data_IF_027865354674
#
_entry.id   IF_027865354674
#
_cell.length_a   1.000
_cell.length_b   1.000
_cell.length_c   1.000
_cell.angle_alpha   90.00
_cell.angle_beta   90.00
_cell.angle_gamma   90.00
#
_symmetry.space_group_name_H-M   'P 1'
#
loop_
_entity.id
_entity.type
_entity.pdbx_description
1 polymer ?
#
# COMPACT_ATOMS: atom_id res chain seq x y z
N UNK A 1 8.86 16.55 14.36
CA UNK A 1 9.46 15.95 14.31
C UNK A 1 9.55 14.30 14.48
N UNK A 2 10.55 13.50 14.15
CA UNK A 2 10.82 11.97 14.20
C UNK A 2 11.33 11.89 15.90
N UNK A 3 11.03 10.58 15.95
CA UNK A 3 11.67 10.11 17.07
C UNK A 3 13.20 10.65 17.54
N UNK A 4 14.30 10.45 18.06
CA UNK A 4 15.11 10.53 18.30
C UNK A 4 16.00 8.96 18.45
N UNK A 5 17.26 8.46 17.61
CA UNK A 5 17.19 7.50 18.54
C UNK A 5 17.66 6.95 20.05
N UNK A 6 17.74 7.92 20.89
CA UNK A 6 17.33 7.62 22.12
C UNK A 6 16.45 7.39 22.61
N UNK A 7 14.91 8.23 22.14
CA UNK A 7 14.07 7.78 22.76
C UNK A 7 13.47 6.76 21.85
N UNK A 8 13.65 6.36 21.11
CA UNK A 8 13.89 5.10 19.90
C UNK A 8 14.01 4.02 20.95
N UNK A 9 14.94 3.81 21.30
CA UNK A 9 15.79 2.71 22.46
C UNK A 9 15.07 2.69 23.99
N UNK A 10 14.48 4.20 24.18
CA UNK A 10 13.52 4.13 25.67
C UNK A 10 12.61 3.33 25.25
N UNK A 11 12.21 3.86 24.07
CA UNK A 11 9.98 3.20 23.76
C UNK A 11 11.10 1.59 23.44
N UNK A 12 11.91 1.32 23.11
CA UNK A 12 12.09 -0.70 22.74
C UNK A 12 12.32 -0.90 24.75
N UNK A 13 13.24 -0.34 25.32
CA UNK A 13 13.31 -0.94 26.43
C UNK A 13 12.06 -0.62 27.43
N UNK A 14 11.23 0.09 27.39
CA UNK A 14 9.59 0.16 28.00
C UNK A 14 8.89 -1.09 27.34
N UNK A 15 8.82 -1.36 25.67
CA UNK A 15 8.23 -3.00 25.32
C UNK A 15 8.62 -4.04 25.95
N UNK A 16 10.02 -3.65 25.71
CA UNK A 16 10.40 -5.04 26.24
C UNK A 16 10.05 -5.44 27.86
N UNK A 17 9.88 -4.52 28.79
CA UNK A 17 9.65 -4.73 30.28
C UNK A 17 7.84 -4.95 30.05
N UNK A 18 7.00 -4.46 29.10
CA UNK A 18 5.43 -4.80 29.25
C UNK A 18 5.53 -6.06 28.89
N UNK A 19 6.28 -6.41 27.65
CA UNK A 19 6.19 -8.03 26.44
C UNK A 19 6.60 -9.54 27.99
N UNK A 20 7.87 -8.74 29.03
CA UNK A 20 8.12 -9.39 30.14
C UNK A 20 7.69 -10.56 30.73
N UNK A 21 5.44 -10.14 31.17
CA UNK A 21 5.33 -11.35 31.73
C UNK A 21 4.30 -12.02 30.64
N UNK A 22 4.44 -11.81 29.33
CA UNK A 22 3.58 -12.50 28.65
C UNK A 22 4.33 -13.53 27.74
N UNK A 23 3.62 -14.50 27.06
CA UNK A 23 4.49 -15.54 26.25
C UNK A 23 5.42 -15.13 25.08
N UNK A 24 5.35 -13.32 24.44
CA UNK A 24 6.21 -12.68 23.85
C UNK A 24 7.15 -12.02 24.64
N UNK A 25 7.50 -12.54 25.79
CA UNK A 25 8.72 -11.75 26.17
C UNK A 25 10.21 -11.47 25.66
N UNK A 26 10.52 -10.59 24.93
CA UNK A 26 11.90 -10.39 24.06
C UNK A 26 13.23 -10.34 24.78
N UNK A 27 14.18 -10.87 24.62
CA UNK A 27 15.38 -10.83 25.13
C UNK A 27 16.15 -9.50 24.63
N UNK A 28 15.41 -8.66 22.99
CA UNK A 28 15.86 -7.63 22.43
C UNK A 28 15.01 -7.39 21.27
N UNK A 29 14.80 -5.97 21.43
CA UNK A 29 13.85 -5.52 20.32
C UNK A 29 14.89 -4.81 19.11
N UNK A 30 15.10 -5.20 17.89
CA UNK A 30 15.72 -4.09 16.96
C UNK A 30 14.68 -3.50 16.30
N UNK A 31 14.94 -1.97 15.91
CA UNK A 31 14.17 -1.49 15.24
C UNK A 31 14.46 -1.95 14.02
N UNK A 32 12.77 -2.07 12.81
CA UNK A 32 13.03 -2.06 11.99
C UNK A 32 12.88 -0.77 10.93
N UNK A 33 13.26 -1.21 9.63
CA UNK A 33 13.18 0.27 8.45
C UNK A 33 11.89 0.10 7.81
N UNK A 34 10.96 0.90 7.62
CA UNK A 34 10.03 0.49 7.34
C UNK A 34 8.51 0.82 8.16
N UNK A 35 7.32 1.18 7.14
CA UNK A 35 5.93 2.09 8.04
C UNK A 35 6.83 3.42 8.35
N UNK A 36 6.02 4.13 8.26
CA UNK A 36 5.96 5.83 8.55
C UNK A 36 4.64 6.32 9.67
N UNK A 37 3.86 5.42 9.73
CA UNK A 37 3.02 5.48 10.79
C UNK A 37 3.35 5.15 12.25
N UNK A 38 3.75 3.91 12.58
CA UNK A 38 4.46 3.11 13.32
C UNK A 38 5.36 2.65 13.87
N UNK A 39 5.58 2.33 14.88
CA UNK A 39 7.34 2.08 15.88
C UNK A 39 7.01 0.36 15.08
N UNK A 40 8.23 -0.05 14.74
CA UNK A 40 8.15 -1.06 14.11
C UNK A 40 9.03 -2.41 14.69
N UNK A 41 9.44 -2.68 15.61
CA UNK A 41 10.64 -3.76 16.04
C UNK A 41 10.62 -5.14 15.75
N UNK A 42 11.72 -5.96 15.42
CA UNK A 42 11.99 -7.47 15.78
C UNK A 42 12.05 -7.80 16.93
N UNK A 43 11.80 -8.54 17.40
CA UNK A 43 12.00 -8.65 18.95
C UNK A 43 12.10 -10.35 18.81
N UNK A 44 13.70 -10.74 19.43
CA UNK A 44 14.19 -12.13 19.91
C UNK A 44 13.45 -12.73 21.05
N UNK A 45 12.59 -13.48 21.30
CA UNK A 45 11.81 -13.78 22.12
C UNK A 45 12.30 -14.68 23.49
N UNK A 46 12.39 -14.67 24.25
CA UNK A 46 13.20 -15.25 25.09
C UNK A 46 12.98 -16.71 25.54
N UNK A 47 11.77 -17.05 24.64
CA UNK A 47 11.58 -18.38 24.63
C UNK A 47 10.79 -18.55 23.60
N UNK A 48 11.23 -19.45 22.92
CA UNK A 48 10.36 -19.79 21.34
C UNK A 48 8.88 -20.37 21.78
N UNK A 49 8.11 -19.95 20.68
CA UNK A 49 6.57 -20.75 20.75
C UNK A 49 6.38 -21.60 20.62
N UNK A 50 5.37 -22.22 20.72
CA UNK A 50 5.18 -23.98 20.30
C UNK A 50 5.50 -24.44 18.79
N UNK A 51 5.01 -23.54 18.13
CA UNK A 51 5.72 -23.63 17.24
C UNK A 51 7.10 -23.95 16.41
N UNK A 52 7.83 -23.74 17.41
CA UNK A 52 9.76 -23.25 17.24
C UNK A 52 9.82 -21.87 17.02
N UNK A 53 8.75 -20.85 16.59
CA UNK A 53 9.32 -19.33 16.24
C UNK A 53 10.00 -18.98 17.36
N UNK A 54 11.08 -18.09 16.57
CA UNK A 54 12.19 -17.59 18.04
C UNK A 54 11.84 -16.18 17.25
N UNK A 55 11.46 -15.43 16.37
CA UNK A 55 11.11 -13.74 16.16
C UNK A 55 9.89 -13.70 16.14
N UNK A 56 9.52 -12.45 16.29
CA UNK A 56 8.47 -11.52 16.33
C UNK A 56 8.35 -10.04 15.71
N UNK A 57 7.41 -9.94 14.96
CA UNK A 57 7.56 -8.03 14.69
C UNK A 57 6.79 -7.47 15.86
N UNK A 58 7.29 -6.94 16.39
CA UNK A 58 6.46 -6.10 17.41
C UNK A 58 6.05 -4.73 16.75
N UNK A 59 5.15 -4.12 16.97
CA UNK A 59 4.20 -2.70 16.45
C UNK A 59 3.28 -2.10 17.34
N UNK A 60 4.04 -1.11 17.53
CA UNK A 60 3.26 0.07 18.30
C UNK A 60 2.70 1.07 18.14
N UNK A 61 1.54 1.70 18.12
CA UNK A 61 0.95 2.55 17.66
C UNK A 61 0.43 3.59 18.85
N UNK A 62 0.96 4.89 18.27
CA UNK A 62 0.95 6.03 18.92
C UNK A 62 -0.59 7.11 18.38
N UNK A 63 -0.75 8.04 18.66
CA UNK A 63 -1.39 8.94 18.55
C UNK A 63 -0.91 10.06 17.45
N UNK A 64 0.26 9.76 17.57
CA UNK A 64 0.74 10.41 15.81
C UNK A 64 1.78 9.59 15.00
N UNK A 65 2.12 9.82 14.13
CA UNK A 65 3.05 8.83 13.09
C UNK A 65 4.68 8.86 13.52
N UNK A 66 4.76 7.81 13.88
CA UNK A 66 6.31 7.59 13.83
C UNK A 66 7.09 8.25 13.45
N UNK A 67 6.98 8.70 11.80
CA UNK A 67 8.17 9.60 10.88
C UNK A 67 8.15 11.21 11.45
N UNK A 68 6.74 11.77 12.12
CA UNK A 68 6.64 12.70 12.41
C UNK A 68 5.66 12.63 13.56
N UNK A 69 6.29 13.12 14.80
CA UNK A 69 5.09 13.60 16.02
C UNK A 69 4.21 14.48 16.18
N UNK A 70 4.73 15.60 15.40
CA UNK A 70 3.76 16.65 14.83
C UNK A 70 2.61 16.49 13.84
N UNK A 71 2.72 15.50 13.68
CA UNK A 71 1.60 14.78 12.70
C UNK A 71 0.56 13.62 13.30
N UNK A 72 -0.62 14.04 14.06
CA UNK A 72 -1.59 13.42 14.69
C UNK A 72 -2.24 12.55 14.08
N UNK A 73 -2.32 11.30 14.37
CA UNK A 73 -2.76 10.22 13.79
C UNK A 73 -4.07 9.20 15.03
N UNK A 74 -4.78 8.89 14.54
CA UNK A 74 -5.52 8.49 15.36
C UNK A 74 -5.37 6.70 15.37
N UNK A 75 -4.92 6.73 17.23
CA UNK A 75 -4.56 5.26 17.32
C UNK A 75 -4.99 4.17 17.45
N UNK A 76 -6.85 4.23 16.87
CA UNK A 76 -7.66 3.00 16.78
C UNK A 76 -7.37 2.08 15.77
N UNK A 77 -6.56 2.94 14.93
CA UNK A 77 -6.18 2.06 13.36
C UNK A 77 -5.40 1.04 13.70
N UNK A 78 -4.97 0.68 15.14
CA UNK A 78 -4.68 -0.73 14.92
C UNK A 78 -5.46 -1.79 15.43
N UNK A 79 -6.60 -1.23 15.73
CA UNK A 79 -7.88 -1.97 16.54
C UNK A 79 -8.67 -2.77 15.22
N UNK A 80 -8.47 -1.52 13.36
CA UNK A 80 -8.59 -2.26 12.11
C UNK A 80 -7.80 -3.33 12.14
N UNK A 81 -6.89 -3.09 11.74
CA UNK A 81 -5.56 -4.01 11.51
C UNK A 81 -5.66 -5.14 12.55
N UNK A 82 -6.01 -5.35 13.07
CA UNK A 82 -6.33 -6.90 14.17
C UNK A 82 -7.64 -7.59 13.58
N UNK A 83 -9.15 -6.68 13.60
CA UNK A 83 -10.18 -6.98 13.39
C UNK A 83 -9.80 -7.90 11.56
N UNK A 84 -9.35 -6.85 10.85
CA UNK A 84 -8.15 -7.52 9.19
C UNK A 84 -8.33 -8.80 9.29
N UNK A 85 -6.58 -8.42 10.03
CA UNK A 85 -6.14 -9.66 9.94
C UNK A 85 -6.64 -10.79 10.97
N UNK A 86 -7.30 -11.28 11.33
CA UNK A 86 -8.45 -12.22 12.41
C UNK A 86 -9.31 -12.65 10.87
N UNK A 87 -9.89 -11.82 10.37
CA UNK A 87 -11.14 -12.21 9.38
C UNK A 87 -10.55 -12.74 8.30
N UNK A 88 -8.93 -12.33 7.78
CA UNK A 88 -8.22 -12.33 6.95
C UNK A 88 -7.49 -14.12 7.12
N UNK A 89 -7.06 -14.29 8.08
CA UNK A 89 -6.72 -15.97 8.48
C UNK A 89 -7.98 -16.83 9.11
N UNK A 90 -8.95 -16.35 9.00
CA UNK A 90 -10.24 -17.32 9.62
C UNK A 90 -11.16 -18.12 8.13
N UNK A 91 -10.88 -16.77 7.33
CA UNK A 91 -12.10 -17.00 6.20
C UNK A 91 -11.62 -16.45 4.58
N UNK A 92 -10.23 -16.08 4.19
CA UNK A 92 -9.70 -15.84 3.44
C UNK A 92 -8.72 -17.32 2.81
N UNK A 93 -9.31 -17.89 1.95
CA UNK A 93 -8.36 -19.54 0.95
C UNK A 93 -6.79 -18.62 1.03
N UNK A 94 -5.84 -19.36 1.26
CA UNK A 94 -4.07 -19.54 0.48
C UNK A 94 -5.03 -18.78 -0.86
N UNK A 95 -4.50 -18.35 -1.68
CA UNK A 95 -4.51 -18.02 -3.09
C UNK A 95 -3.13 -17.89 -3.53
N UNK A 96 -3.20 -19.51 -4.48
CA UNK A 96 -2.01 -19.79 -5.05
C UNK A 96 -2.05 -19.86 -6.62
N UNK A 97 -1.29 -18.85 -7.60
CA UNK A 97 -1.75 -18.77 -9.29
C UNK A 97 -0.07 -18.51 -9.58
N UNK A 98 -0.02 -19.34 -10.09
CA UNK A 98 1.56 -19.76 -11.03
C UNK A 98 2.05 -20.38 -10.48
N UNK A 99 2.28 -21.39 -9.07
CA UNK A 99 2.73 -21.57 -7.69
C UNK A 99 3.36 -20.41 -7.01
N UNK A 100 2.97 -19.16 -6.88
CA UNK A 100 3.25 -18.17 -6.03
C UNK A 100 2.06 -17.84 -5.18
N UNK A 101 2.48 -18.26 -3.97
CA UNK A 101 1.35 -18.39 -2.47
C UNK A 101 1.13 -16.80 -2.08
N UNK A 102 0.13 -16.33 -2.12
CA UNK A 102 -0.26 -14.89 -0.98
C UNK A 102 -1.07 -14.83 0.39
N UNK A 103 -0.53 -14.50 1.19
CA UNK A 103 -1.11 -14.79 2.54
C UNK A 103 -0.63 -13.30 3.21
N UNK A 104 -1.71 -13.26 4.29
CA UNK A 104 -0.91 -11.98 5.24
C UNK A 104 -0.35 -12.58 6.78
N UNK A 105 0.20 -11.73 7.38
CA UNK A 105 1.02 -12.26 8.54
C UNK A 105 -0.02 -12.47 10.11
N UNK A 106 0.26 -13.73 10.32
CA UNK A 106 -0.66 -13.61 11.25
C UNK A 106 -0.09 -12.92 12.62
N UNK A 107 -1.52 -12.73 13.26
CA UNK A 107 -1.64 -11.70 14.54
C UNK A 107 -1.71 -12.62 15.83
N UNK A 108 -0.41 -12.64 16.69
CA UNK A 108 -0.08 -13.70 17.42
C UNK A 108 -1.10 -13.24 18.89
N UNK A 109 -0.77 -11.98 19.17
CA UNK A 109 -1.29 -11.07 19.84
C UNK A 109 -1.06 -9.11 19.97
N UNK A 110 -2.50 -8.58 20.72
CA UNK A 110 -2.89 -7.62 20.64
C UNK A 110 -2.95 -7.08 22.07
N UNK A 111 -2.03 -6.31 22.75
CA UNK A 111 -2.12 -5.46 23.66
C UNK A 111 -3.04 -4.07 23.27
N UNK A 112 -4.46 -4.24 23.86
CA UNK A 112 -4.80 -2.84 23.37
C UNK A 112 -4.98 -1.65 24.25
N UNK A 113 -4.19 -2.06 25.54
CA UNK A 113 -4.28 -1.07 26.59
C UNK A 113 -3.40 -0.14 25.69
N UNK A 114 -2.06 -0.97 25.84
CA UNK A 114 -0.66 -0.10 25.36
C UNK A 114 -0.26 -0.04 23.69
N UNK A 115 -1.62 -0.39 22.88
CA UNK A 115 -1.63 -0.50 21.61
C UNK A 115 -0.55 -1.05 20.75
N UNK A 116 -0.28 -2.12 21.55
CA UNK A 116 1.00 -3.17 20.54
C UNK A 116 0.81 -4.06 20.46
N UNK A 117 0.99 -4.88 18.94
CA UNK A 117 0.56 -5.78 18.08
C UNK A 117 2.00 -6.85 18.12
N UNK A 118 1.54 -7.83 18.62
CA UNK A 118 2.77 -8.77 18.23
C UNK A 118 2.54 -9.55 16.71
N UNK A 119 3.15 -9.57 15.59
CA UNK A 119 3.05 -9.83 14.47
C UNK A 119 3.71 -10.79 14.41
N UNK A 120 3.84 -11.92 13.37
CA UNK A 120 4.37 -12.92 12.44
C UNK A 120 5.90 -12.07 11.70
N UNK A 121 7.26 -12.80 12.51
CA UNK A 121 8.46 -12.00 11.92
C UNK A 121 7.98 -13.11 10.21
N UNK A 122 7.87 -12.03 9.37
CA UNK A 122 8.31 -12.69 8.15
C UNK A 122 10.00 -12.73 7.37
N UNK A 123 11.06 -13.26 8.77
CA UNK A 123 11.85 -12.82 8.42
C UNK A 123 12.68 -13.52 6.76
N UNK A 124 13.71 -13.06 6.08
CA UNK A 124 13.95 -13.21 4.44
C UNK A 124 13.23 -12.71 3.79
N UNK A 125 12.09 -11.73 4.07
CA UNK A 125 11.59 -11.15 2.96
C UNK A 125 11.98 -9.80 2.89
N UNK A 126 11.69 -8.92 1.34
CA UNK A 126 11.82 -7.28 1.19
C UNK A 126 10.99 -7.41 0.96
N UNK A 127 10.89 -5.43 0.45
CA UNK A 127 9.26 -5.33 0.08
C UNK A 127 9.73 -5.17 -1.81
N UNK A 128 8.68 -5.28 -2.26
CA UNK A 128 8.65 -5.31 -3.57
C UNK A 128 8.80 -4.19 -4.06
N UNK A 129 9.00 -2.87 -3.63
CA UNK A 129 9.63 -1.66 -3.73
C UNK A 129 11.29 -1.34 -3.83
N UNK A 130 11.79 -2.32 -2.63
CA UNK A 130 13.14 -2.56 -2.75
C UNK A 130 13.62 -3.26 -3.60
N UNK A 131 12.61 -4.56 -3.96
CA UNK A 131 13.01 -5.20 -4.95
C UNK A 131 12.91 -4.76 -6.48
N UNK A 132 12.16 -4.21 -6.93
CA UNK A 132 12.45 -3.48 -8.30
C UNK A 132 13.17 -1.96 -8.23
N UNK A 133 14.01 -1.41 -7.43
CA UNK A 133 14.51 -0.60 -7.76
C UNK A 133 15.87 -0.73 -7.00
N UNK A 134 17.02 -0.22 -8.06
CA UNK A 134 18.20 -0.83 -8.46
C UNK A 134 18.91 0.45 -7.38
N UNK A 135 19.77 0.32 -6.65
CA UNK A 135 20.47 0.77 -6.12
C UNK A 135 21.91 1.68 -7.10
N UNK A 136 22.10 2.62 -6.98
CA UNK A 136 23.44 3.23 -7.77
C UNK A 136 24.56 2.14 -7.39
N UNK A 137 24.89 1.99 -6.25
CA UNK A 137 26.06 1.41 -6.22
C UNK A 137 26.03 -0.40 -6.18
N UNK A 138 24.69 -0.92 -6.32
CA UNK A 138 24.35 -2.46 -6.31
C UNK A 138 23.52 -2.63 -7.50
N UNK A 139 24.08 -2.88 -9.54
CA UNK A 139 23.10 -3.67 -9.69
C UNK A 139 22.71 -4.88 -9.61
N UNK A 140 22.26 -4.66 -8.03
CA UNK A 140 21.42 -6.35 -8.04
C UNK A 140 20.25 -6.10 -7.27
N UNK A 141 18.97 -6.75 -7.95
CA UNK A 141 17.63 -6.66 -7.66
C UNK A 141 17.01 -5.86 -9.06
N UNK A 142 17.36 -6.04 -10.41
CA UNK A 142 16.63 -6.07 -11.06
C UNK A 142 15.79 -7.17 -11.48
N UNK A 143 14.33 -7.20 -11.05
CA UNK A 143 13.34 -8.56 -10.96
C UNK A 143 13.24 -8.56 -12.75
N UNK A 144 13.83 -9.95 -12.89
CA UNK A 144 13.61 -9.88 -14.89
C UNK A 144 12.13 -10.19 -15.27
N UNK A 145 12.31 -10.01 -16.53
CA UNK A 145 10.48 -9.52 -17.22
C UNK A 145 9.56 -10.52 -16.89
N UNK A 146 10.22 -12.33 -16.80
CA UNK A 146 9.43 -13.37 -16.33
C UNK A 146 8.96 -13.04 -15.35
N UNK A 147 9.50 -12.66 -14.43
CA UNK A 147 9.42 -12.92 -12.70
C UNK A 147 8.43 -11.43 -12.19
N UNK A 148 9.01 -10.69 -12.77
CA UNK A 148 8.38 -9.42 -12.97
C UNK A 148 6.48 -9.48 -13.11
N UNK A 149 6.56 -10.08 -14.53
CA UNK A 149 5.10 -10.42 -14.68
C UNK A 149 4.50 -11.15 -14.09
N UNK A 150 5.14 -11.99 -13.24
CA UNK A 150 4.41 -13.54 -12.97
C UNK A 150 4.07 -12.97 -11.35
N UNK A 151 4.78 -12.23 -10.73
CA UNK A 151 4.56 -11.77 -9.12
C UNK A 151 3.30 -10.53 -9.60
N UNK A 152 3.77 -9.84 -10.60
CA UNK A 152 2.80 -8.84 -10.76
C UNK A 152 1.15 -9.88 -11.21
N UNK A 153 0.79 -10.78 -11.73
CA UNK A 153 -0.01 -11.76 -11.77
C UNK A 153 -0.41 -12.20 -10.43
N UNK A 154 0.24 -12.87 -9.96
CA UNK A 154 0.17 -12.81 -8.80
C UNK A 154 -0.61 -12.10 -7.66
N UNK A 155 -0.30 -11.07 -7.62
CA UNK A 155 -0.66 -9.78 -6.87
C UNK A 155 -2.11 -9.58 -6.89
N UNK A 156 -2.26 -9.32 -8.58
CA UNK A 156 -3.38 -9.30 -9.25
C UNK A 156 -4.52 -9.85 -8.88
N UNK A 157 -4.09 -11.48 -9.09
CA UNK A 157 -5.35 -12.18 -9.01
C UNK A 157 -5.74 -12.48 -7.21
N UNK A 158 -4.67 -12.32 -6.66
CA UNK A 158 -4.90 -12.32 -4.78
C UNK A 158 -5.98 -11.41 -4.62
N UNK A 159 -5.62 -9.73 -5.20
CA UNK A 159 -6.26 -8.73 -5.22
C UNK A 159 -7.84 -8.69 -5.43
N UNK A 160 -7.94 -9.10 -6.40
CA UNK A 160 -9.19 -9.32 -7.05
C UNK A 160 -10.01 -10.56 -6.31
N UNK A 161 -9.16 -11.78 -5.73
CA UNK A 161 -10.14 -12.20 -4.83
C UNK A 161 -10.49 -11.81 -3.73
N UNK A 162 -9.68 -11.16 -3.10
CA UNK A 162 -9.98 -10.21 -1.78
C UNK A 162 -10.56 -9.51 -1.82
N UNK A 163 -10.89 -8.82 -3.49
CA UNK A 163 -11.85 -7.73 -3.45
C UNK A 163 -13.24 -8.37 -3.62
N UNK A 164 -13.46 -9.64 -4.33
CA UNK A 164 -14.38 -10.82 -3.99
C UNK A 164 -14.77 -10.94 -2.83
N UNK A 165 -14.13 -11.85 -1.76
CA UNK A 165 -14.58 -12.10 -0.86
C UNK A 165 -14.85 -10.63 0.21
N UNK A 166 -14.42 -9.80 0.00
CA UNK A 166 -15.09 -8.90 0.94
C UNK A 166 -16.31 -8.36 0.19
N UNK A 167 -16.64 -8.37 -1.05
CA UNK A 167 -18.13 -7.94 -1.02
C UNK A 167 -18.62 -9.14 -0.75
N UNK A 168 -18.81 -10.45 -0.71
CA UNK A 168 -19.52 -11.22 -0.01
C UNK A 168 -20.53 -11.11 1.02
N UNK A 169 -21.78 -10.90 0.81
CA UNK A 169 -22.89 -11.17 1.98
C UNK A 169 -22.46 -11.72 2.80
N UNK A 170 -21.40 -12.75 3.16
CA UNK A 170 -21.39 -13.20 4.47
C UNK A 170 -20.30 -12.13 5.07
N UNK A 171 -19.61 -11.03 4.43
CA UNK A 171 -18.61 -10.75 4.90
C UNK A 171 -19.57 -8.66 5.43
N UNK A 172 -20.90 -8.53 5.21
CA UNK A 172 -21.27 -7.84 5.94
C UNK A 172 -21.30 -6.93 7.33
N UNK A 173 -21.01 -7.83 8.42
CA UNK A 173 -20.25 -7.44 9.42
C UNK A 173 -18.74 -6.76 9.84
N UNK A 174 -17.97 -7.52 8.82
CA UNK A 174 -16.31 -6.90 8.66
C UNK A 174 -16.89 -5.78 8.08
N UNK A 175 -17.35 -5.72 7.00
CA UNK A 175 -17.66 -3.99 5.98
C UNK A 175 -18.34 -3.12 7.03
N UNK A 176 -19.33 -3.25 7.91
CA UNK A 176 -19.73 -2.30 9.24
C UNK A 176 -18.57 -2.12 9.87
N UNK A 177 -17.93 -3.01 10.58
CA UNK A 177 -16.59 -2.58 11.29
C UNK A 177 -15.58 -1.60 10.39
N UNK A 178 -15.49 -2.05 9.51
CA UNK A 178 -14.33 -1.37 8.48
C UNK A 178 -14.96 0.14 8.04
N UNK A 179 -16.27 0.15 7.80
CA UNK A 179 -16.77 1.78 7.87
C UNK A 179 -16.78 2.44 8.90
N UNK A 180 -16.55 1.87 10.09
CA UNK A 180 -15.75 2.68 11.16
C UNK A 180 -14.38 3.20 11.08
N UNK A 181 -13.87 3.27 10.45
CA UNK A 181 -12.27 3.34 9.90
C UNK A 181 -12.22 4.70 9.37
N UNK A 182 -13.18 5.53 10.01
CA UNK A 182 -14.06 7.26 9.05
C UNK A 182 -12.43 8.10 9.02
N UNK A 183 -11.68 7.65 10.73
CA UNK A 183 -10.35 8.88 10.58
C UNK A 183 -9.29 8.53 9.57
N UNK A 184 -8.95 7.04 9.33
CA UNK A 184 -8.07 6.91 8.44
C UNK A 184 -8.61 7.06 7.03
N UNK A 185 -9.72 7.12 6.58
CA UNK A 185 -10.61 7.13 6.11
C UNK A 185 -10.34 8.71 5.03
N UNK A 186 -11.23 9.58 6.44
CA UNK A 186 -10.05 11.31 5.73
C UNK A 186 -8.99 11.30 5.58
N UNK A 187 -8.41 10.88 6.72
CA UNK A 187 -6.95 10.89 5.99
C UNK A 187 -6.20 10.62 4.92
N UNK A 188 -6.61 9.62 4.28
CA UNK A 188 -6.61 8.93 3.29
C UNK A 188 -7.06 10.35 1.89
N UNK A 189 -8.10 10.50 2.01
CA UNK A 189 -8.50 11.58 1.13
C UNK A 189 -7.88 12.82 1.26
N UNK A 190 -7.76 13.28 2.44
CA UNK A 190 -6.69 14.50 2.58
C UNK A 190 -5.34 14.48 1.98
N UNK A 191 -4.57 13.24 2.44
CA UNK A 191 -3.42 13.58 1.53
C UNK A 191 -3.43 12.48 0.13
N UNK A 192 -4.43 12.83 -0.37
CA UNK A 192 -4.22 12.23 -1.98
C UNK A 192 -5.48 13.02 -2.75
N UNK A 193 -6.72 12.66 -3.20
CA UNK A 193 -7.83 13.81 -3.60
C UNK A 193 -7.90 15.08 -2.96
N UNK A 194 -7.63 15.07 -1.72
CA UNK A 194 -7.93 16.50 -0.92
C UNK A 194 -6.80 17.59 -1.33
N UNK A 195 -5.62 16.59 -1.43
CA UNK A 195 -4.21 17.43 -1.99
C UNK A 195 -3.98 17.62 -3.09
N UNK A 196 -3.86 16.76 -4.62
CA UNK A 196 -3.75 16.87 -5.78
C UNK A 196 -3.61 17.87 -6.47
N UNK A 197 -4.53 18.26 -6.29
CA UNK A 197 -4.98 20.19 -6.99
C UNK A 197 -4.02 21.10 -6.69
N UNK A 198 -3.72 21.44 -5.09
CA UNK A 198 -2.89 22.08 -4.79
C UNK A 198 -1.05 21.78 -5.06
N UNK A 199 -1.19 20.54 -5.37
CA UNK A 199 0.43 20.18 -6.03
C UNK A 199 -0.05 20.63 -7.62
N UNK A 200 -0.88 20.89 -8.39
CA UNK A 200 -0.76 21.01 -9.69
C UNK A 200 -0.50 22.21 -9.52
N UNK A 201 -1.45 23.01 -9.18
CA UNK A 201 -1.30 24.57 -9.03
C UNK A 201 -0.07 25.13 -9.36
N UNK A 202 0.77 24.26 -8.62
CA UNK A 202 2.63 24.88 -8.58
C UNK A 202 3.11 25.15 -9.89
N UNK A 203 2.46 24.15 -10.61
CA UNK A 203 2.40 24.07 -12.52
C UNK A 203 1.73 25.07 -13.28
N UNK A 204 1.51 26.13 -13.08
CA UNK A 204 0.29 27.03 -13.59
C UNK A 204 0.34 26.84 -15.29
N UNK A 205 1.21 26.23 -16.40
CA UNK A 205 1.11 25.69 -17.72
C UNK A 205 0.27 24.46 -17.45
N UNK A 206 -0.05 23.67 -16.34
CA UNK A 206 -0.32 22.41 -16.43
C UNK A 206 -1.54 22.72 -15.72
N UNK A 207 -1.98 23.82 -14.54
CA UNK A 207 -3.29 24.19 -14.15
C UNK A 207 -4.00 24.32 -15.06
N UNK A 208 -3.50 25.74 -15.62
CA UNK A 208 -4.79 26.88 -16.66
C UNK A 208 -5.19 25.78 -17.42
N UNK A 209 -4.17 24.77 -18.90
CA UNK A 209 -4.99 24.16 -19.68
C UNK A 209 -5.98 22.87 -18.94
N UNK A 210 -5.76 22.76 -17.70
CA UNK A 210 -6.66 21.30 -17.40
C UNK A 210 -7.28 21.30 -15.34
N UNK A 211 -7.13 22.42 -15.16
CA UNK A 211 -7.73 22.93 -13.78
C UNK A 211 -9.34 22.46 -13.98
N UNK A 212 -9.87 22.93 -14.54
CA UNK A 212 -11.71 22.55 -14.34
C UNK A 212 -12.09 21.24 -14.15
N UNK A 213 -10.78 20.18 -15.11
CA UNK A 213 -11.31 18.76 -15.26
C UNK A 213 -10.67 18.07 -13.52
N UNK A 214 -9.67 18.67 -13.16
CA UNK A 214 -9.04 18.60 -11.95
C UNK A 214 -10.13 18.80 -10.81
N UNK A 215 -10.59 20.20 -10.62
CA UNK A 215 -11.95 20.51 -9.79
C UNK A 215 -12.92 19.18 -10.12
N UNK A 216 -13.65 18.98 -11.07
CA UNK A 216 -14.23 18.10 -11.02
C UNK A 216 -14.21 16.71 -10.74
N UNK A 217 -13.05 16.83 -10.98
CA UNK A 217 -12.60 15.09 -10.10
C UNK A 217 -12.39 14.89 -8.53
N UNK A 218 -11.85 16.22 -8.28
CA UNK A 218 -11.79 16.32 -6.80
C UNK A 218 -13.05 16.14 -5.78
N UNK A 219 -14.04 17.09 -6.71
CA UNK A 219 -15.66 17.35 -6.36
C UNK A 219 -16.37 16.04 -6.31
N UNK A 220 -15.81 15.14 -7.53
CA UNK A 220 -16.04 13.94 -7.29
C UNK A 220 -15.88 12.72 -6.03
N UNK A 221 -14.99 12.99 -5.96
CA UNK A 221 -13.98 12.25 -4.87
C UNK A 221 -14.28 12.18 -3.44
N UNK A 222 -14.33 13.84 -3.18
CA UNK A 222 -15.21 14.45 -2.00
C UNK A 222 -16.23 13.88 -1.60
N UNK A 223 -17.49 13.83 -2.60
CA UNK A 223 -18.99 13.25 -2.63
C UNK A 223 -18.74 11.62 -2.13
N UNK A 224 -17.91 10.46 -3.01
CA UNK A 224 -17.41 9.50 -2.69
C UNK A 224 -17.15 9.53 -1.38
N UNK A 225 -15.86 9.95 -0.87
CA UNK A 225 -15.64 10.18 0.30
C UNK A 225 -16.16 10.19 1.86
N UNK A 226 -17.50 11.60 1.37
CA UNK A 226 -18.68 11.54 2.38
C UNK A 226 -19.44 10.47 2.24
N UNK A 227 -19.70 9.48 1.52
CA UNK A 227 -21.15 8.25 1.85
C UNK A 227 -20.50 7.23 2.46
N UNK A 228 -21.49 7.02 3.13
CA UNK A 228 -21.96 5.62 4.54
C UNK A 228 -22.19 4.42 3.60
N UNK A 229 -22.32 3.70 4.61
CA UNK A 229 -22.69 2.24 3.81
C UNK A 229 -23.90 2.02 3.55
N UNK A 230 -24.65 3.38 4.12
CA UNK A 230 -26.40 3.36 4.05
C UNK A 230 -26.76 3.87 2.83
N UNK A 231 -25.36 4.33 2.06
CA UNK A 231 -26.08 5.59 1.20
C UNK A 231 -26.22 4.27 -0.12
N UNK A 232 -27.35 5.11 -1.54
CA UNK A 232 -27.49 4.78 -2.59
C UNK A 232 -26.36 4.79 -3.27
N UNK A 233 -26.72 3.37 -4.49
CA UNK A 233 -25.31 3.44 -4.74
C UNK A 233 -23.94 2.58 -4.36
N UNK A 234 -23.96 2.79 -2.83
CA UNK A 234 -22.86 1.93 -2.41
C UNK A 234 -22.71 0.50 -2.31
N UNK A 235 -23.69 -0.52 -3.22
CA UNK A 235 -23.54 -1.36 -3.73
C UNK A 235 -22.22 -1.99 -4.32
N UNK A 236 -21.29 -1.37 -5.11
CA UNK A 236 -20.15 -1.44 -5.66
C UNK A 236 -18.95 -1.18 -4.69
N UNK A 237 -19.30 -0.88 -3.97
CA UNK A 237 -18.11 -0.77 -2.50
C UNK A 237 -18.29 -1.96 -1.38
N UNK A 238 -16.74 -2.01 -0.75
CA UNK A 238 -16.50 -3.62 -0.27
C UNK A 238 -15.61 -2.31 0.70
N UNK A 239 -14.98 -3.88 1.68
CA UNK A 239 -13.72 -3.33 2.55
C UNK A 239 -12.54 -3.47 1.05
N UNK A 240 -11.82 -2.47 1.64
CA UNK A 240 -10.74 -2.25 0.58
C UNK A 240 -8.97 -2.41 1.47
N UNK A 241 -8.08 -2.35 1.33
CA UNK A 241 -6.95 -1.99 1.97
C UNK A 241 -6.63 -1.07 2.07
N UNK A 242 -6.82 0.16 1.01
CA UNK A 242 -6.84 1.61 1.31
C UNK A 242 -5.72 1.83 1.70
N UNK A 243 -4.36 1.37 1.26
CA UNK A 243 -3.15 1.21 1.03
C UNK A 243 -2.23 0.73 0.55
N UNK A 244 -2.47 0.11 -0.71
CA UNK A 244 -2.26 -1.04 -1.51
C UNK A 244 -1.23 -0.45 -2.33
N UNK A 245 -0.09 -0.80 -1.97
CA UNK A 245 1.06 -0.06 -3.16
C UNK A 245 2.37 -1.37 -2.49
N UNK A 246 3.33 -1.12 -3.71
CA UNK A 246 4.18 -2.31 -3.60
C UNK A 246 5.26 -2.14 -2.04
N UNK A 247 5.12 -1.06 -1.13
CA UNK A 247 5.81 -1.11 -0.21
C UNK A 247 5.05 -2.20 0.84
N UNK A 248 4.02 -2.20 0.55
CA UNK A 248 3.18 -3.44 1.60
C UNK A 248 3.08 -4.70 0.58
N UNK A 249 3.69 -4.90 0.25
CA UNK A 249 4.00 -6.27 -0.75
C UNK A 249 5.41 -7.10 -0.18
N UNK A 250 5.63 -7.71 0.52
CA UNK A 250 6.85 -8.37 0.76
C UNK A 250 7.31 -9.68 -0.34
N UNK A 251 8.20 -9.90 -0.78
CA UNK A 251 9.06 -11.01 -1.57
C UNK A 251 10.04 -11.77 -0.91
N UNK A 252 10.57 -12.71 -1.19
CA UNK A 252 11.27 -13.43 -0.60
C UNK A 252 12.68 -12.77 -0.81
N UNK A 253 13.37 -12.14 -0.09
CA UNK A 253 15.12 -11.81 -0.55
C UNK A 253 15.84 -13.21 -0.80
N UNK A 254 16.00 -13.75 -2.06
CA UNK A 254 16.81 -14.36 -2.00
C UNK A 254 17.22 -13.93 -3.07
N UNK A 255 19.11 -14.17 -3.14
CA UNK A 255 20.11 -13.32 -3.77
C UNK A 255 20.11 -14.44 -4.80
N UNK A 256 19.44 -14.89 -5.53
CA UNK A 256 18.92 -15.85 -6.75
C UNK A 256 17.85 -15.99 -7.40
N UNK A 257 17.11 -14.24 -7.36
CA UNK A 257 15.96 -14.31 -7.88
C UNK A 257 16.38 -13.41 -9.31
N UNK A 258 17.39 -13.01 -9.65
CA UNK A 258 18.15 -12.73 -11.07
C UNK A 258 18.38 -13.79 -11.72
N UNK A 259 19.04 -14.98 -11.16
CA UNK A 259 19.35 -15.47 -11.76
C UNK A 259 17.95 -17.43 -11.90
N UNK A 260 16.59 -16.74 -11.31
CA UNK A 260 15.42 -17.87 -11.84
C UNK A 260 14.96 -16.96 -12.88
N UNK A 261 14.43 -17.90 -13.50
CA UNK A 261 14.07 -18.14 -14.89
C UNK A 261 12.18 -18.31 -14.26
N UNK A 262 12.25 -18.45 -13.59
CA UNK A 262 10.53 -18.49 -12.89
C UNK A 262 10.21 -18.52 -11.59
N UNK A 263 9.20 -17.91 -11.02
CA UNK A 263 8.51 -17.50 -9.73
C UNK A 263 8.53 -18.46 -9.01
N UNK A 264 8.50 -19.88 -9.21
CA UNK A 264 8.21 -21.37 -8.53
C UNK A 264 8.21 -21.84 -7.22
N UNK A 265 7.20 -21.27 -6.53
CA UNK A 265 7.13 -22.00 -5.14
C UNK A 265 7.29 -20.80 -4.09
N UNK A 266 7.18 -19.34 -4.67
CA UNK A 266 7.83 -18.22 -3.68
C UNK A 266 6.22 -18.00 -3.19
N UNK A 267 6.39 -17.37 -1.86
CA UNK A 267 5.25 -16.91 -0.84
C UNK A 267 5.52 -15.25 -0.41
N UNK A 268 4.25 -14.91 -0.82
CA UNK A 268 4.40 -13.30 -0.97
C UNK A 268 3.27 -12.97 0.25
N UNK A 269 3.42 -11.57 0.88
CA UNK A 269 2.98 -11.39 1.63
C UNK A 269 2.00 -10.40 1.44
N UNK A 270 1.01 -9.91 1.94
CA UNK A 270 0.74 -8.49 1.84
C UNK A 270 0.09 -7.90 3.53
N UNK A 271 1.05 -6.48 3.69
CA UNK A 271 1.39 -6.21 4.75
C UNK A 271 0.17 -4.91 5.43
N UNK A 272 0.19 -4.37 6.48
CA UNK A 272 -0.05 -2.96 7.45
C UNK A 272 -1.73 -2.90 6.91
N UNK A 273 -2.19 -3.20 7.60
CA UNK A 273 -3.67 -3.17 7.22
C UNK A 273 -4.51 -1.95 7.91
N UNK A 274 -3.25 -1.50 8.68
CA UNK A 274 -3.98 -0.09 9.62
C UNK A 274 -5.58 1.01 8.82
N UNK A 275 -4.95 1.06 7.31
CA UNK A 275 -6.10 1.92 6.84
C UNK A 275 -6.81 1.23 5.68
N UNK A 276 -7.30 -0.43 5.89
CA UNK A 276 -8.15 -1.12 5.64
C UNK A 276 -9.11 -0.25 5.90
N UNK A 277 -10.23 0.03 4.65
CA UNK A 277 -11.62 0.67 5.39
C UNK A 277 -12.48 0.27 4.41
N UNK A 278 -13.96 1.03 4.35
CA UNK A 278 -14.93 1.22 3.77
C UNK A 278 -14.36 2.01 2.23
N UNK A 279 -14.31 1.41 1.48
CA UNK A 279 -14.25 1.95 -0.22
C UNK A 279 -14.28 1.37 -1.50
N UNK A 280 -14.18 2.21 -2.63
CA UNK A 280 -14.05 1.38 -4.12
C UNK A 280 -13.19 0.72 -4.22
N UNK A 281 -12.62 -0.24 -4.83
CA UNK A 281 -11.79 -1.39 -4.89
C UNK A 281 -10.88 -0.70 -5.86
N UNK A 282 -11.39 0.19 -6.99
CA UNK A 282 -9.92 1.22 -8.40
C UNK A 282 -9.29 1.66 -7.02
N UNK A 283 -9.71 2.50 -6.27
CA UNK A 283 -8.31 2.52 -5.32
C UNK A 283 -7.72 1.63 -4.77
N UNK A 284 -7.09 0.90 -4.64
CA UNK A 284 -6.34 -0.14 -4.30
C UNK A 284 -5.66 -0.57 -5.69
N UNK A 285 -6.66 -0.32 -6.45
CA UNK A 285 -6.03 -1.14 -8.16
C UNK A 285 -5.41 0.14 -8.68
N UNK A 286 -5.74 1.33 -8.41
CA UNK A 286 -4.77 2.62 -9.42
C UNK A 286 -3.91 3.06 -8.25
N UNK A 287 -3.49 2.37 -6.89
CA UNK A 287 -2.53 2.73 -6.08
C UNK A 287 -1.46 2.15 -6.13
N UNK A 288 -2.11 0.91 -6.34
CA UNK A 288 -0.21 0.47 -7.28
C UNK A 288 0.01 0.72 -8.14
N UNK A 289 -0.47 0.68 -9.07
CA UNK A 289 -0.33 0.94 -10.61
C UNK A 289 0.25 2.17 -10.79
N UNK A 290 -0.13 3.27 -9.62
CA UNK A 290 0.65 4.60 -9.47
C UNK A 290 1.99 4.80 -9.15
N UNK A 291 2.26 3.85 -7.67
CA UNK A 291 3.49 3.49 -7.06
C UNK A 291 4.19 2.69 -7.96
N UNK A 292 3.71 1.78 -8.76
CA UNK A 292 4.70 1.49 -10.05
C UNK A 292 5.54 2.22 -10.89
N UNK A 293 4.26 2.86 -11.33
CA UNK A 293 4.48 4.02 -12.70
C UNK A 293 5.55 5.16 -12.06
N UNK A 294 5.40 5.53 -10.51
CA UNK A 294 6.63 6.22 -10.54
C UNK A 294 7.74 5.94 -10.31
N UNK A 295 7.43 4.88 -10.31
CA UNK A 295 9.33 4.06 -10.28
C UNK A 295 9.74 4.04 -11.28
N UNK A 296 9.07 3.86 -12.57
CA UNK A 296 9.57 3.69 -13.81
C UNK A 296 9.63 5.12 -14.00
N UNK A 297 9.03 6.15 -14.17
CA UNK A 297 9.38 7.54 -14.46
C UNK A 297 10.51 8.07 -13.57
N UNK A 298 10.70 7.97 -12.11
CA UNK A 298 11.83 8.25 -11.66
C UNK A 298 12.79 7.53 -11.70
N UNK A 299 13.25 6.23 -11.88
CA UNK A 299 14.28 5.39 -11.76
C UNK A 299 14.32 4.95 -13.54
N UNK A 300 13.52 5.09 -13.54
CA UNK A 300 14.00 4.39 -15.48
C UNK A 300 14.22 2.60 -15.44
N UNK A 301 12.78 2.32 -14.75
CA UNK A 301 13.04 0.94 -14.33
C UNK A 301 11.88 0.03 -14.80
N UNK A 302 11.98 -0.79 -15.69
CA UNK A 302 11.10 -1.74 -16.83
C UNK A 302 10.28 -2.60 -16.25
N UNK A 303 10.95 -2.85 -14.79
CA UNK A 303 10.29 -4.03 -14.40
C UNK A 303 9.26 -3.99 -13.62
N UNK A 304 9.09 -2.30 -13.48
CA UNK A 304 7.61 -1.57 -12.50
C UNK A 304 6.48 -2.06 -14.18
N UNK A 305 7.02 -1.56 -15.02
CA UNK A 305 6.27 -2.04 -16.11
C UNK A 305 5.55 -3.43 -16.29
N UNK A 306 5.79 -4.19 -16.06
CA UNK A 306 6.05 -5.38 -16.73
C UNK A 306 5.14 -6.44 -15.13
N UNK A 307 5.75 -5.83 -13.97
CA UNK A 307 4.41 -5.59 -12.47
C UNK A 307 3.31 -5.30 -13.09
N UNK A 308 3.49 -4.25 -13.35
CA UNK A 308 1.63 -3.89 -13.94
C UNK A 308 1.04 -4.54 -15.14
N UNK A 309 1.78 -4.86 -15.85
CA UNK A 309 0.89 -5.85 -17.16
C UNK A 309 0.90 -7.01 -16.59
N UNK A 310 1.66 -7.75 -15.68
CA UNK A 310 1.37 -9.18 -14.68
C UNK A 310 0.19 -8.68 -13.93
N UNK A 311 -0.22 -7.54 -13.18
CA UNK A 311 -0.48 -7.15 -12.24
C UNK A 311 -2.09 -7.25 -12.94
N UNK A 312 -2.43 -6.14 -13.77
CA UNK A 312 -3.82 -6.36 -14.44
C UNK A 312 -4.34 -7.15 -15.32
N UNK A 313 -3.61 -8.43 -15.98
CA UNK A 313 -3.94 -9.57 -16.35
C UNK A 313 -4.60 -10.36 -15.55
N UNK A 314 -3.64 -10.30 -14.13
CA UNK A 314 -4.12 -11.21 -13.15
C UNK A 314 -5.14 -10.59 -11.91
N UNK A 315 -5.63 -9.66 -12.47
CA UNK A 315 -6.39 -8.96 -11.57
C UNK A 315 -7.64 -9.40 -12.41
N UNK A 316 -7.71 -9.63 -13.78
CA UNK A 316 -8.61 -9.73 -14.79
C UNK A 316 -9.23 -8.37 -15.16
N UNK A 317 -9.99 -8.69 -16.18
CA UNK A 317 -10.62 -8.06 -17.59
C UNK A 317 -11.20 -6.87 -16.76
N UNK A 318 -10.79 -5.68 -16.60
CA UNK A 318 -11.72 -4.77 -16.08
C UNK A 318 -12.60 -3.91 -17.10
N UNK A 319 -13.83 -3.64 -16.57
CA UNK A 319 -14.48 -2.52 -17.41
C UNK A 319 -13.83 -1.07 -17.52
N UNK A 320 -14.88 -0.88 -18.87
CA UNK A 320 -14.14 0.49 -19.31
C UNK A 320 -14.14 1.72 -18.12
N UNK A 321 -15.47 1.23 -17.53
CA UNK A 321 -16.06 2.18 -16.33
C UNK A 321 -14.57 2.14 -14.71
N UNK A 322 -14.32 1.18 -14.90
CA UNK A 322 -13.13 0.49 -13.75
C UNK A 322 -11.87 0.92 -13.89
N UNK A 323 -11.62 1.01 -15.87
CA UNK A 323 -10.36 0.93 -16.05
C UNK A 323 -9.63 2.60 -15.80
N UNK A 324 -11.18 3.47 -16.51
CA UNK A 324 -10.68 4.91 -16.22
C UNK A 324 -10.45 5.32 -14.72
N UNK A 325 -11.41 4.78 -13.98
CA UNK A 325 -11.44 4.78 -12.66
C UNK A 325 -10.22 4.99 -11.52
N UNK A 326 -9.59 3.77 -11.92
CA UNK A 326 -8.08 3.10 -11.64
C UNK A 326 -6.72 4.54 -12.15
N UNK A 327 -6.80 4.70 -13.78
CA UNK A 327 -6.09 5.47 -13.78
C UNK A 327 -6.62 7.01 -13.19
N UNK A 328 -7.50 7.71 -13.29
CA UNK A 328 -7.52 8.80 -12.27
C UNK A 328 -7.02 8.24 -10.94
N UNK A 329 -7.22 7.39 -10.30
CA UNK A 329 -6.44 7.38 -8.79
C UNK A 329 -4.95 7.02 -8.95
N UNK A 330 -4.87 6.35 -10.06
CA UNK A 330 -2.88 6.19 -10.28
C UNK A 330 -2.40 7.74 -10.91
N UNK A 331 -3.31 8.56 -11.33
CA UNK A 331 -2.85 10.27 -11.31
C UNK A 331 -2.27 10.71 -10.35
N UNK A 332 -3.69 10.60 -9.56
CA UNK A 332 -3.40 10.83 -8.53
C UNK A 332 -2.38 10.69 -7.58
N UNK A 333 -2.22 9.21 -7.32
CA UNK A 333 -0.86 8.71 -6.94
C UNK A 333 0.42 9.22 -6.68
N UNK A 334 0.83 9.44 -8.56
CA UNK A 334 1.83 10.09 -9.17
C UNK A 334 1.79 11.27 -8.81
N UNK A 335 1.04 12.40 -8.86
CA UNK A 335 0.90 13.77 -8.44
C UNK A 335 1.48 13.77 -7.22
N UNK A 336 0.34 13.00 -5.95
CA UNK A 336 0.87 13.68 -4.52
C UNK A 336 2.00 12.67 -4.15
N UNK A 337 3.00 12.15 -4.82
CA UNK A 337 4.39 12.01 -4.81
C UNK A 337 4.98 12.87 -4.13
N UNK A 338 4.71 14.40 -5.25
CA UNK A 338 5.44 15.48 -4.78
C UNK A 338 5.36 15.89 -3.18
N UNK A 339 4.35 15.96 -2.38
CA UNK A 339 4.21 15.99 -0.82
C UNK A 339 4.32 14.53 0.09
N UNK A 340 4.63 13.75 -0.07
CA UNK A 340 4.86 12.45 0.34
C UNK A 340 6.90 12.43 0.51
N UNK A 341 7.22 13.84 1.20
CA UNK A 341 8.91 14.01 1.25
C UNK A 341 8.69 14.83 2.20
N UNK A 342 9.30 15.22 3.15
CA UNK A 342 9.49 16.47 4.19
C UNK A 342 9.77 17.56 3.47
N UNK A 343 8.51 18.37 4.18
CA UNK A 343 8.15 19.70 2.77
C UNK A 343 9.63 20.40 3.19
N UNK A 344 10.06 20.64 3.68
CA UNK A 344 11.25 21.24 4.36
C UNK A 344 12.56 20.62 3.87
N UNK A 345 12.90 19.44 3.28
CA UNK A 345 14.26 19.29 2.33
C UNK A 345 13.89 19.43 1.11
N UNK A 346 15.31 19.54 0.17
CA UNK A 346 15.17 19.78 -1.00
C UNK A 346 14.75 18.63 -1.93
N UNK A 347 14.11 19.22 -3.22
CA UNK A 347 14.13 18.12 -4.31
C UNK A 347 15.43 17.35 -4.69
N UNK A 348 15.88 16.28 -4.78
CA UNK A 348 17.25 15.56 -5.12
C UNK A 348 16.94 15.06 -6.55
N UNK A 349 15.40 15.27 -7.44
CA UNK A 349 14.90 14.94 -8.55
C UNK A 349 15.18 15.94 -9.27
N UNK A 350 15.46 16.18 -10.53
CA UNK A 350 15.85 17.48 -11.72
C UNK A 350 14.10 17.61 -11.68
N UNK A 351 13.91 18.90 -11.53
CA UNK A 351 13.06 19.84 -11.93
C UNK A 351 11.89 19.60 -13.23
N UNK A 352 12.93 18.99 -14.26
CA UNK A 352 12.09 18.71 -15.50
C UNK A 352 11.18 17.14 -15.12
N UNK A 353 12.06 16.52 -14.74
CA UNK A 353 11.19 14.80 -14.28
C UNK A 353 10.57 15.40 -13.93
N UNK A 354 10.37 16.13 -12.45
CA UNK A 354 9.06 16.40 -11.41
C UNK A 354 8.25 16.78 -12.37
N UNK A 355 8.07 17.96 -13.24
CA UNK A 355 7.37 18.29 -13.89
C UNK A 355 6.55 17.31 -15.25
N UNK A 356 7.31 16.52 -15.94
CA UNK A 356 7.09 15.11 -16.64
C UNK A 356 6.39 14.41 -15.80
N UNK A 357 6.56 13.99 -14.60
CA UNK A 357 5.47 13.19 -13.51
C UNK A 357 4.18 13.77 -13.04
N UNK A 358 4.21 15.27 -12.83
CA UNK A 358 2.84 16.17 -12.48
C UNK A 358 2.05 16.22 -13.82
N UNK A 359 2.48 16.17 -14.84
CA UNK A 359 1.94 16.37 -16.37
C UNK A 359 1.41 15.25 -16.69
N UNK A 360 2.13 13.63 -16.80
CA UNK A 360 1.89 12.61 -16.78
C UNK A 360 0.25 11.89 -16.07
N UNK A 361 0.69 12.44 -14.97
CA UNK A 361 -0.21 12.41 -13.21
C UNK A 361 -1.83 13.30 -14.27
N UNK A 362 -1.83 14.14 -14.49
CA UNK A 362 -2.82 15.06 -14.95
C UNK A 362 -3.27 14.50 -16.26
N UNK A 363 -2.49 13.72 -17.05
CA UNK A 363 -3.27 13.33 -18.35
C UNK A 363 -4.15 11.70 -18.23
N UNK A 364 -3.44 11.03 -17.08
CA UNK A 364 -3.82 10.24 -16.54
C UNK A 364 -5.26 10.41 -15.55
N UNK A 365 -5.29 11.43 -15.35
CA UNK A 365 -6.93 11.62 -14.77
C UNK A 365 -8.13 12.58 -15.71
N UNK A 366 -7.26 13.77 -16.45
CA UNK A 366 -7.89 14.14 -17.61
C UNK A 366 -8.41 13.39 -18.67
N UNK A 367 -7.44 12.35 -19.37
CA UNK A 367 -7.97 11.94 -20.14
C UNK A 367 -9.03 10.35 -19.54
N UNK A 368 -8.80 10.10 -18.34
CA UNK A 368 -9.86 9.20 -17.87
C UNK A 368 -11.16 9.76 -17.61
N UNK A 369 -11.47 10.95 -17.32
CA UNK A 369 -12.16 11.65 -17.14
C UNK A 369 -12.97 11.65 -18.23
N UNK A 370 -12.22 12.10 -19.54
CA UNK A 370 -13.06 12.69 -20.61
C UNK A 370 -13.56 11.18 -21.48
N UNK A 371 -12.73 10.37 -20.65
CA UNK A 371 -12.88 8.70 -21.20
C UNK A 371 -12.27 8.27 -22.87
N UNK A 372 -11.18 9.32 -23.17
CA UNK A 372 -10.35 9.32 -23.79
C UNK A 372 -9.74 8.08 -23.66
N UNK A 373 -10.57 6.83 -24.61
CA UNK A 373 -9.85 5.43 -24.93
C UNK A 373 -8.87 5.48 -25.57
N UNK A 374 -8.70 5.96 -26.73
CA UNK A 374 -8.15 6.36 -27.58
C UNK A 374 -6.66 6.81 -27.45
N UNK A 375 -6.33 7.97 -26.10
CA UNK A 375 -5.20 8.33 -26.12
C UNK A 375 -4.42 6.89 -25.06
N UNK A 376 -4.89 6.72 -24.46
CA UNK A 376 -4.57 5.02 -23.40
C UNK A 376 -3.98 4.14 -24.46
N UNK A 377 -4.53 4.09 -25.43
CA UNK A 377 -4.09 3.03 -26.87
C UNK A 377 -2.38 3.01 -26.60
N UNK A 378 -1.79 3.86 -26.65
CA UNK A 378 -0.80 4.90 -26.81
C UNK A 378 0.27 5.14 -25.30
N UNK A 379 -0.78 5.06 -24.37
CA UNK A 379 -0.25 5.13 -22.94
C UNK A 379 0.75 3.80 -22.19
N UNK A 380 1.15 4.04 -21.29
CA UNK A 380 1.70 2.77 -20.26
C UNK A 380 1.15 2.13 -19.66
N UNK A 381 -0.19 2.64 -19.57
CA UNK A 381 -1.48 2.17 -19.28
C UNK A 381 -2.77 1.41 -20.04
N UNK A 382 -1.91 1.34 -20.97
CA UNK A 382 -2.96 0.49 -22.34
C UNK A 382 -3.32 -0.55 -21.58
N UNK A 383 -2.77 -1.35 -20.83
CA UNK A 383 -3.21 -2.44 -20.05
C UNK A 383 -4.03 -2.54 -19.25
N UNK A 384 -4.58 -1.46 -18.72
CA UNK A 384 -6.03 -1.52 -18.20
C UNK A 384 -7.24 -1.68 -19.14
N UNK A 385 -7.29 -1.55 -20.35
CA UNK A 385 -8.07 -1.42 -21.14
C UNK A 385 -7.78 -2.61 -22.35
N UNK A 386 -8.16 -3.54 -22.06
CA UNK A 386 -8.48 -5.07 -22.42
C UNK A 386 -9.71 -5.86 -23.28
#
# INVERSE_FOLDING_TARGET
MAFQQEEKDQLAAQLVQELSHTPYACLSLTQLSGGTANFIFRGILAHPLPDGTQTVVVKHSKEFVAANRNFSLEVSRCLFEETMLNALEESLPRITTNNISLQTPHLYHFDREQSTQILQDLSGTIDLKTAIVSSPDVRVNLLPQPISISIGHAVGAWLQEFHSWAAHPAQVELTKKMAANEPMRKLRYQISYGAFTDVVQKFPEIWDQHGSALKQVQDMAAREYAKSIRDEGAGDWSVIHGDFWTGNVLIPNTPSLDKRQQAKGMNLYIIDWELAQFGRREYDVGQIIGDLYERMHFLNVDSALWVIQGFVAGYGPLSDAMAFRAAIHAGVHLICWYIRRNPTAPFLEDPELIKGAIRTGTDFIVKAWEKDRAWFESSPLVCLFG
#
